data_IF_274301916463
#
_entry.id   IF_274301916463
#
_cell.length_a   1.000
_cell.length_b   1.000
_cell.length_c   1.000
_cell.angle_alpha   90.00
_cell.angle_beta   90.00
_cell.angle_gamma   90.00
#
_symmetry.space_group_name_H-M   'P 1'
#
loop_
_entity.id
_entity.type
_entity.pdbx_description
1 polymer ?
#
# COMPACT_ATOMS: atom_id res chain seq x y z
N UNK A 1 -30.55 -40.92 -10.26
CA UNK A 1 -29.86 -39.77 -10.66
C UNK A 1 -29.45 -38.73 -11.97
N UNK A 2 -30.15 -38.41 -12.67
CA UNK A 2 -29.25 -37.59 -14.06
C UNK A 2 -28.30 -37.18 -13.54
N UNK A 3 -27.11 -37.13 -13.74
CA UNK A 3 -25.63 -36.36 -13.85
C UNK A 3 -26.12 -35.87 -14.73
N UNK A 4 -26.19 -34.32 -14.26
CA UNK A 4 -26.54 -32.96 -14.57
C UNK A 4 -25.86 -32.43 -15.84
N UNK A 5 -26.94 -32.73 -16.94
CA UNK A 5 -26.50 -31.67 -17.83
C UNK A 5 -26.57 -30.36 -17.70
N UNK A 6 -25.24 -30.29 -17.19
CA UNK A 6 -25.03 -28.58 -16.29
C UNK A 6 -24.93 -27.54 -18.10
N UNK A 7 -26.19 -27.18 -18.36
CA UNK A 7 -26.16 -26.35 -19.52
C UNK A 7 -25.33 -25.10 -20.32
N UNK A 8 -24.86 -25.50 -21.48
CA UNK A 8 -23.60 -25.01 -21.91
C UNK A 8 -23.07 -23.74 -21.33
N UNK A 9 -24.48 -23.19 -21.26
CA UNK A 9 -24.92 -21.39 -20.90
C UNK A 9 -24.24 -21.05 -19.55
N UNK A 10 -24.45 -22.13 -18.37
CA UNK A 10 -23.51 -21.86 -17.07
C UNK A 10 -22.57 -22.00 -17.08
N UNK A 11 -21.98 -23.06 -17.78
CA UNK A 11 -20.57 -23.01 -18.49
C UNK A 11 -19.75 -21.83 -18.31
N UNK A 12 -20.22 -21.51 -19.94
CA UNK A 12 -19.85 -20.21 -20.49
C UNK A 12 -19.93 -18.85 -19.45
N UNK A 13 -21.06 -18.83 -18.80
CA UNK A 13 -21.42 -18.11 -17.52
C UNK A 13 -20.41 -17.55 -16.19
N UNK A 14 -19.86 -19.15 -15.72
CA UNK A 14 -19.10 -19.10 -15.02
C UNK A 14 -17.76 -19.07 -15.58
N UNK A 15 -16.83 -18.94 -16.73
CA UNK A 15 -16.00 -18.72 -17.45
C UNK A 15 -15.78 -17.55 -17.39
N UNK A 16 -16.83 -16.81 -18.06
CA UNK A 16 -17.05 -15.11 -18.02
C UNK A 16 -16.65 -14.20 -16.58
N UNK A 17 -17.36 -15.09 -15.90
CA UNK A 17 -17.65 -14.64 -14.43
C UNK A 17 -16.17 -14.69 -13.53
N UNK A 18 -15.32 -15.41 -13.58
CA UNK A 18 -13.92 -15.69 -13.21
C UNK A 18 -13.05 -15.08 -14.32
N UNK A 19 -12.58 -15.31 -15.32
CA UNK A 19 -12.39 -13.98 -16.37
C UNK A 19 -12.13 -12.58 -15.31
N UNK A 20 -13.22 -12.25 -15.53
CA UNK A 20 -13.74 -10.56 -14.73
C UNK A 20 -12.77 -10.56 -13.79
N UNK A 21 -13.40 -11.82 -12.84
CA UNK A 21 -12.32 -11.44 -10.94
C UNK A 21 -10.96 -11.66 -11.42
N UNK A 22 -10.67 -12.19 -12.38
CA UNK A 22 -8.89 -12.46 -12.30
C UNK A 22 -8.51 -10.69 -12.92
N UNK A 23 -9.15 -10.06 -13.69
CA UNK A 23 -8.76 -9.06 -14.26
C UNK A 23 -9.12 -7.92 -12.94
N UNK A 24 -10.11 -7.82 -12.72
CA UNK A 24 -10.34 -6.83 -11.34
C UNK A 24 -9.30 -7.15 -10.26
N UNK A 25 -9.47 -8.29 -10.29
CA UNK A 25 -7.76 -8.70 -8.54
C UNK A 25 -6.79 -7.96 -9.13
N UNK A 26 -6.11 -8.18 -9.86
CA UNK A 26 -4.61 -7.60 -10.87
C UNK A 26 -4.61 -6.21 -10.81
N UNK A 27 -6.17 -5.55 -11.26
CA UNK A 27 -5.71 -3.98 -11.28
C UNK A 27 -5.97 -3.36 -9.76
N UNK A 28 -6.60 -4.41 -8.88
CA UNK A 28 -6.71 -4.02 -7.85
C UNK A 28 -5.59 -3.93 -6.77
N UNK A 29 -4.94 -5.28 -7.18
CA UNK A 29 -3.51 -5.64 -6.47
C UNK A 29 -2.36 -4.68 -7.11
N UNK A 30 -2.52 -3.96 -8.80
CA UNK A 30 -1.64 -2.80 -8.83
C UNK A 30 -2.25 -1.56 -7.69
N UNK A 31 -2.98 -1.17 -7.54
CA UNK A 31 -3.71 0.06 -7.23
C UNK A 31 -3.05 -0.31 -5.58
N UNK A 32 -3.12 -1.38 -4.86
CA UNK A 32 -3.28 -1.10 -3.34
C UNK A 32 -1.95 -0.98 -3.73
N UNK A 33 -0.95 -1.68 -3.91
CA UNK A 33 0.58 -1.02 -4.11
C UNK A 33 1.11 0.81 -3.85
N UNK A 34 0.19 1.13 -4.57
CA UNK A 34 0.41 2.38 -4.59
C UNK A 34 -0.25 2.88 -3.72
N UNK A 35 -1.26 3.27 -2.99
CA UNK A 35 -1.82 2.79 -1.85
C UNK A 35 -1.04 3.37 -0.52
N UNK A 36 -1.00 2.14 -0.32
CA UNK A 36 -0.17 1.35 0.33
C UNK A 36 1.41 2.45 0.99
N UNK A 37 1.61 3.10 -0.17
CA UNK A 37 2.74 3.85 -0.07
C UNK A 37 2.38 5.29 0.20
N UNK A 38 1.17 5.71 -0.41
CA UNK A 38 0.93 7.29 -0.40
C UNK A 38 0.68 7.42 1.25
N UNK A 39 0.19 6.36 1.91
CA UNK A 39 -0.43 6.57 3.23
C UNK A 39 0.72 6.06 4.38
N UNK A 40 1.84 5.31 3.89
CA UNK A 40 2.66 5.44 4.66
C UNK A 40 4.01 6.60 4.97
N UNK A 41 3.97 7.70 3.44
CA UNK A 41 4.92 8.29 3.24
C UNK A 41 4.94 9.45 4.11
N UNK A 42 6.40 9.44 4.76
CA UNK A 42 6.35 10.65 5.90
C UNK A 42 6.31 12.42 5.63
N UNK A 43 6.10 12.62 4.03
CA UNK A 43 5.19 13.89 3.88
C UNK A 43 3.34 13.38 4.01
N UNK A 44 3.28 12.50 3.33
CA UNK A 44 1.64 12.95 4.19
C UNK A 44 1.42 12.78 5.19
N UNK A 45 2.24 12.79 6.22
CA UNK A 45 1.78 12.52 7.77
C UNK A 45 2.22 14.10 7.68
N UNK A 46 2.62 15.29 7.05
CA UNK A 46 3.75 16.17 8.07
C UNK A 46 4.83 16.24 8.45
N UNK A 47 5.32 14.86 7.86
CA UNK A 47 6.78 14.60 8.54
C UNK A 47 7.78 15.05 8.05
N UNK A 48 9.36 15.09 8.30
CA UNK A 48 10.60 15.46 7.49
C UNK A 48 11.17 14.07 7.84
N UNK A 49 11.71 13.37 6.49
CA UNK A 49 12.66 12.52 6.47
C UNK A 49 14.20 12.93 6.63
N UNK A 50 14.53 12.04 7.81
CA UNK A 50 15.70 13.06 8.12
C UNK A 50 16.77 11.99 8.40
N UNK A 51 18.11 12.29 8.11
CA UNK A 51 19.31 10.92 7.80
C UNK A 51 19.06 10.79 9.31
N UNK A 52 19.29 9.76 9.73
CA UNK A 52 20.15 9.56 10.99
C UNK A 52 18.74 8.60 11.70
N UNK A 53 18.66 8.44 13.26
CA UNK A 53 17.69 8.90 14.40
C UNK A 53 17.85 9.71 15.45
N UNK A 54 17.72 11.11 14.27
CA UNK A 54 18.11 12.55 15.05
C UNK A 54 16.96 13.45 15.28
N UNK A 55 15.54 12.31 15.08
CA UNK A 55 14.45 13.58 15.33
C UNK A 55 14.32 14.30 16.88
N UNK A 56 15.00 13.60 17.81
CA UNK A 56 15.29 14.33 19.53
C UNK A 56 15.89 15.43 18.74
N UNK A 57 17.11 15.78 18.33
CA UNK A 57 17.87 16.87 18.10
C UNK A 57 17.03 18.32 17.68
N UNK A 58 16.30 17.98 16.63
CA UNK A 58 14.89 19.00 16.27
C UNK A 58 13.94 19.32 16.95
N UNK A 59 13.61 18.68 18.06
CA UNK A 59 12.43 18.48 18.62
C UNK A 59 11.25 17.85 18.50
N UNK A 60 11.33 16.72 17.50
CA UNK A 60 10.20 15.94 16.52
C UNK A 60 10.39 14.94 17.34
N UNK A 61 9.14 14.14 17.01
CA UNK A 61 9.36 12.60 17.46
C UNK A 61 9.26 11.72 15.86
N UNK A 62 9.81 10.20 16.04
CA UNK A 62 9.75 9.34 14.92
C UNK A 62 8.37 8.87 14.90
N UNK A 63 8.15 8.58 13.69
CA UNK A 63 6.88 8.07 13.34
C UNK A 63 7.12 6.40 13.39
N UNK A 64 6.27 5.61 13.93
CA UNK A 64 6.55 4.23 14.00
C UNK A 64 5.97 3.22 12.61
N UNK A 65 5.12 4.41 11.94
CA UNK A 65 4.35 3.79 10.80
C UNK A 65 4.20 4.80 9.68
N UNK A 66 5.68 5.51 9.39
CA UNK A 66 5.61 6.54 8.57
C UNK A 66 7.08 6.18 8.22
N UNK A 67 7.41 5.87 6.08
CA UNK A 67 8.75 5.40 6.23
C UNK A 67 8.89 6.77 5.10
N UNK A 68 10.29 6.83 4.96
CA UNK A 68 11.11 7.92 3.96
C UNK A 68 11.42 6.70 2.65
N UNK A 69 11.16 7.55 1.90
CA UNK A 69 11.24 6.86 -0.10
C UNK A 69 12.39 7.55 -0.22
N UNK A 70 13.38 6.56 -0.98
CA UNK A 70 14.71 7.11 -1.84
C UNK A 70 13.99 7.79 -3.22
N UNK A 71 14.69 8.48 -4.50
CA UNK A 71 14.51 9.22 -5.25
C UNK A 71 14.48 7.12 -6.39
N UNK A 72 14.72 6.31 -5.56
CA UNK A 72 14.65 5.26 -6.40
C UNK A 72 13.12 4.59 -6.07
N UNK A 73 12.59 5.33 -5.13
CA UNK A 73 11.02 4.96 -4.74
C UNK A 73 11.04 3.36 -3.81
N UNK A 74 12.30 3.29 -2.81
CA UNK A 74 12.38 2.24 -2.12
C UNK A 74 12.30 2.64 -0.79
N UNK A 75 11.91 2.04 0.36
CA UNK A 75 12.18 2.52 1.42
C UNK A 75 13.24 2.54 2.14
N UNK A 76 13.82 3.74 2.18
CA UNK A 76 15.09 4.40 2.44
C UNK A 76 15.43 3.91 4.19
N UNK A 77 16.67 3.23 4.26
CA UNK A 77 17.05 2.54 5.53
C UNK A 77 17.77 3.74 6.18
N UNK A 78 18.50 4.89 5.57
CA UNK A 78 19.20 5.72 6.52
C UNK A 78 18.48 7.06 6.86
N UNK A 79 16.95 7.45 6.59
CA UNK A 79 16.50 8.22 6.51
C UNK A 79 14.88 7.77 7.63
N UNK A 80 14.84 8.23 8.98
CA UNK A 80 14.01 8.40 9.57
C UNK A 80 12.57 9.45 9.29
N UNK A 81 11.33 9.37 9.60
CA UNK A 81 10.10 9.68 9.51
C UNK A 81 9.97 10.82 10.69
N UNK A 82 10.32 11.64 10.85
CA UNK A 82 10.54 12.75 12.08
C UNK A 82 9.42 13.72 11.69
N UNK A 83 8.17 13.48 12.84
CA UNK A 83 7.06 14.59 12.91
C UNK A 83 7.02 15.19 14.17
N UNK A 84 6.58 16.32 13.81
CA UNK A 84 6.34 17.85 14.96
C UNK A 84 5.03 17.13 15.80
N UNK A 85 5.63 16.56 17.34
CA UNK A 85 4.27 16.24 17.96
C UNK A 85 3.58 17.25 18.71
N UNK A 86 2.55 17.60 17.70
CA UNK A 86 1.65 18.30 18.04
C UNK A 86 1.28 17.63 19.41
N UNK A 87 1.09 18.47 20.56
CA UNK A 87 1.66 17.66 22.02
C UNK A 87 0.27 16.69 22.33
N UNK A 88 0.25 15.86 23.21
CA UNK A 88 -0.34 14.78 24.21
C UNK A 88 -1.37 15.94 24.51
#
# INVERSE_FOLDING_TARGET
MKKGELSINVIIVAAIALLVLVIVSVIFMGRMGLFNRQQSDCLAVNGQCIYGDNCGETGMAKHPSAVCYGTDNKKDPFRTCCIMQTGQ
#
